data_IF_128077405483
#
_entry.id   IF_128077405483
#
_cell.length_a   1.000
_cell.length_b   1.000
_cell.length_c   1.000
_cell.angle_alpha   90.00
_cell.angle_beta   90.00
_cell.angle_gamma   90.00
#
_symmetry.space_group_name_H-M   'P 1'
#
loop_
_entity.id
_entity.type
_entity.pdbx_description
1 polymer ?
#
# COMPACT_ATOMS: atom_id res chain seq x y z
N UNK A 1 -8.70 2.88 8.05
CA UNK A 1 -7.90 3.48 8.27
C UNK A 1 -6.90 4.24 7.55
N UNK A 2 -7.32 5.31 7.16
CA UNK A 2 -7.42 6.27 5.67
C UNK A 2 -6.27 7.13 5.91
N UNK A 3 -6.09 7.10 7.54
CA UNK A 3 -5.06 8.23 8.57
C UNK A 3 -3.85 8.16 8.56
N UNK A 4 -3.59 6.74 8.10
CA UNK A 4 -1.88 6.61 8.48
C UNK A 4 -0.96 7.39 7.59
N UNK A 5 -1.27 7.55 6.50
CA UNK A 5 -0.27 9.34 5.38
C UNK A 5 -1.18 9.74 5.40
N UNK A 6 -1.73 10.57 6.20
CA UNK A 6 -2.61 11.84 5.35
C UNK A 6 -1.67 13.06 4.80
N UNK A 7 -2.24 13.02 4.24
CA UNK A 7 -1.06 14.33 2.98
C UNK A 7 0.33 13.64 2.37
N UNK A 8 0.77 12.53 2.52
CA UNK A 8 1.18 11.90 1.60
C UNK A 8 1.24 12.17 0.21
N UNK A 9 -0.38 12.08 -0.45
CA UNK A 9 -0.82 12.13 -1.89
C UNK A 9 -0.19 13.67 -1.98
N UNK A 10 -0.35 14.74 -1.61
CA UNK A 10 -0.18 15.88 -1.62
C UNK A 10 1.18 16.50 -1.29
N UNK A 11 2.38 15.19 -1.34
CA UNK A 11 3.96 15.71 -1.51
C UNK A 11 3.90 14.79 -2.96
N UNK A 12 4.95 15.79 -3.16
CA UNK A 12 5.39 16.53 -4.98
C UNK A 12 6.22 14.71 -5.21
N UNK A 13 5.97 14.50 -5.72
CA UNK A 13 6.95 13.11 -6.26
C UNK A 13 8.00 13.90 -7.40
N UNK A 14 9.74 13.23 -6.98
CA UNK A 14 10.06 11.94 -6.44
C UNK A 14 10.05 12.83 -4.96
N UNK A 15 9.63 11.18 -4.10
CA UNK A 15 9.17 11.71 -2.82
C UNK A 15 10.99 12.59 -2.46
N UNK A 16 11.16 13.34 -1.29
CA UNK A 16 12.40 13.85 -0.50
C UNK A 16 12.75 12.63 0.35
N UNK A 17 14.23 13.20 0.49
CA UNK A 17 14.73 12.12 2.01
C UNK A 17 13.88 12.85 2.96
N UNK A 18 14.04 11.45 3.80
CA UNK A 18 13.21 11.16 5.22
C UNK A 18 11.61 11.30 5.77
N UNK A 19 10.98 10.96 4.26
CA UNK A 19 9.71 11.14 4.20
C UNK A 19 9.56 9.23 4.59
N UNK A 20 8.82 9.32 5.57
CA UNK A 20 8.31 8.03 6.37
C UNK A 20 7.28 7.59 5.76
N UNK A 21 6.89 6.31 4.96
CA UNK A 21 5.47 5.79 4.47
C UNK A 21 5.16 4.14 5.39
N UNK A 22 4.11 4.76 6.01
CA UNK A 22 3.30 3.75 6.77
C UNK A 22 2.64 2.49 6.05
N UNK A 23 3.03 1.46 6.13
CA UNK A 23 2.43 0.13 4.99
C UNK A 23 1.05 0.04 5.73
N UNK A 24 0.19 -0.63 5.15
CA UNK A 24 -0.47 -1.49 5.85
C UNK A 24 -0.24 -3.05 6.62
N UNK A 25 -0.89 -3.45 7.32
CA UNK A 25 -0.69 -5.10 7.16
C UNK A 25 -1.46 -5.46 6.07
N UNK A 26 -0.63 -6.57 4.97
CA UNK A 26 -1.26 -7.19 4.50
C UNK A 26 -1.76 -8.34 4.66
N UNK A 27 -2.76 -8.80 4.17
CA UNK A 27 -3.55 -10.35 4.53
C UNK A 27 -2.86 -10.98 4.16
N UNK A 28 -2.53 -12.41 4.69
CA UNK A 28 -1.79 -13.70 4.24
C UNK A 28 -2.46 -14.19 3.07
N UNK A 29 -1.87 -14.51 1.93
CA UNK A 29 -1.91 -15.16 0.71
C UNK A 29 -3.20 -15.81 1.05
N UNK A 30 -4.04 -16.23 -0.03
CA UNK A 30 -4.74 -17.89 -0.11
C UNK A 30 -4.25 -18.49 -0.77
N UNK A 31 -3.38 -19.70 -0.52
CA UNK A 31 -3.53 -20.83 -1.30
C UNK A 31 -4.37 -20.86 -2.52
N UNK A 32 -5.35 -20.56 -2.53
CA UNK A 32 -7.11 -21.46 -3.12
C UNK A 32 -6.28 -20.07 -5.06
N UNK A 33 -5.97 -21.54 -5.35
CA UNK A 33 -5.75 -21.49 -7.19
C UNK A 33 -7.28 -21.05 -7.55
N UNK A 34 -7.81 -20.06 -7.96
CA UNK A 34 -8.92 -19.82 -9.39
C UNK A 34 -8.20 -19.68 -10.22
N UNK A 35 -8.63 -20.65 -11.26
CA UNK A 35 -8.53 -20.36 -12.29
C UNK A 35 -9.96 -19.58 -12.72
N UNK A 36 -9.05 -18.56 -14.20
CA UNK A 36 -9.78 -17.42 -14.02
C UNK A 36 -10.90 -17.82 -15.64
N UNK A 37 -10.33 -18.75 -16.51
CA UNK A 37 -10.93 -19.40 -17.22
C UNK A 37 -10.84 -20.13 -17.66
N UNK A 38 -11.61 -21.52 -17.23
CA UNK A 38 -11.58 -22.96 -18.15
C UNK A 38 -12.28 -23.41 -19.17
#
# INVERSE_FOLDING_TARGET
>A
MLDANQGLADEAQPFRVGVIIHLPDLPVPSDEVVMLWG
#
